data_IF_476423365653
#
_entry.id   IF_476423365653
#
_cell.length_a   1.000
_cell.length_b   1.000
_cell.length_c   1.000
_cell.angle_alpha   90.00
_cell.angle_beta   90.00
_cell.angle_gamma   90.00
#
_symmetry.space_group_name_H-M   'P 1'
#
loop_
_entity.id
_entity.type
_entity.pdbx_description
1 polymer ?
#
# COMPACT_ATOMS: atom_id res chain seq x y z
N UNK A 1 7.69 -24.03 -7.22
CA UNK A 1 9.08 -23.23 -6.16
C UNK A 1 8.32 -22.45 -4.80
N UNK A 2 9.55 -22.17 -3.77
CA UNK A 2 9.27 -21.67 -2.82
C UNK A 2 9.11 -19.95 -2.63
N UNK A 3 8.51 -19.11 -2.99
CA UNK A 3 7.92 -17.38 -3.34
C UNK A 3 7.79 -16.86 -1.99
N UNK A 4 8.83 -15.59 -1.53
CA UNK A 4 8.41 -14.69 -0.39
C UNK A 4 8.32 -13.30 -1.23
N UNK A 5 6.84 -13.32 -1.50
CA UNK A 5 6.30 -11.66 -1.75
C UNK A 5 6.32 -10.51 -0.54
N UNK A 6 7.54 -9.43 -1.02
CA UNK A 6 6.92 -8.51 0.12
C UNK A 6 6.48 -7.31 -0.38
N UNK A 7 6.10 -6.67 0.53
CA UNK A 7 5.22 -5.79 -0.24
C UNK A 7 5.69 -4.20 1.37
N UNK A 8 5.19 -3.14 0.97
CA UNK A 8 5.87 -1.90 2.50
C UNK A 8 4.51 -1.94 3.09
N UNK A 9 3.18 -2.84 2.83
CA UNK A 9 1.84 -2.43 3.59
C UNK A 9 1.38 -3.57 3.45
N UNK A 10 -0.03 -3.53 4.38
CA UNK A 10 -0.46 -4.74 3.71
C UNK A 10 -2.59 -4.07 3.44
N UNK A 11 -2.81 -4.65 2.21
CA UNK A 11 -3.66 -4.16 1.92
C UNK A 11 -5.03 -3.35 2.75
N UNK A 12 -5.74 -4.54 3.50
CA UNK A 12 -5.94 -4.21 4.54
C UNK A 12 -5.86 -3.09 5.78
N UNK A 13 -4.25 -2.82 5.87
CA UNK A 13 -3.97 -1.82 6.93
C UNK A 13 -4.09 -0.78 5.79
N UNK A 14 -3.45 -0.45 4.96
CA UNK A 14 -2.93 0.67 4.14
C UNK A 14 -3.69 0.47 2.31
N UNK A 15 -4.54 1.56 2.26
CA UNK A 15 -5.28 0.86 0.84
C UNK A 15 -4.45 1.53 -0.34
N UNK A 16 -3.03 1.26 -0.64
CA UNK A 16 -2.67 1.62 -1.96
C UNK A 16 -2.80 0.66 -3.42
N UNK A 17 -2.63 1.49 -4.45
CA UNK A 17 -2.50 0.49 -5.53
C UNK A 17 -1.13 -0.72 -5.35
N UNK A 18 0.02 0.02 -4.97
CA UNK A 18 0.95 -0.98 -4.56
C UNK A 18 0.84 -2.10 -3.73
N UNK A 19 -0.02 -2.39 -2.60
CA UNK A 19 -0.26 -2.80 -1.89
C UNK A 19 -1.04 -4.13 -2.17
N UNK A 20 -2.18 -3.48 -3.27
CA UNK A 20 -3.33 -3.96 -3.93
C UNK A 20 -2.80 -5.35 -5.05
N UNK A 21 -1.40 -4.40 -5.74
CA UNK A 21 -0.85 -5.24 -6.91
C UNK A 21 0.32 -6.46 -6.41
N UNK A 22 1.05 -6.33 -5.19
CA UNK A 22 1.41 -7.08 -3.97
C UNK A 22 0.57 -8.57 -3.97
N UNK A 23 -0.22 -8.05 -3.35
CA UNK A 23 -1.05 -8.99 -2.79
C UNK A 23 -2.02 -10.13 -4.04
N UNK A 24 -2.54 -9.10 -5.28
CA UNK A 24 -2.99 -10.08 -6.38
C UNK A 24 -1.91 -10.63 -6.93
N UNK A 25 -0.71 -10.68 -6.88
CA UNK A 25 0.35 -11.19 -7.62
C UNK A 25 0.29 -12.50 -6.71
N UNK A 26 0.76 -12.61 -5.31
CA UNK A 26 1.13 -13.51 -4.78
C UNK A 26 -0.11 -13.97 -4.39
N UNK A 27 -1.77 -14.27 -4.62
CA UNK A 27 -2.42 -15.27 -4.60
C UNK A 27 -2.45 -15.23 -6.24
N UNK A 28 -2.01 -14.94 -7.06
CA UNK A 28 -1.32 -15.56 -8.64
C UNK A 28 -0.89 -16.58 -8.63
N UNK A 29 0.60 -16.76 -8.04
CA UNK A 29 1.13 -17.25 -7.76
C UNK A 29 1.05 -18.85 -6.96
N UNK A 30 -0.23 -18.30 -5.85
CA UNK A 30 -0.63 -19.46 -5.23
C UNK A 30 -1.35 -20.36 -6.00
N UNK A 31 -2.12 -19.69 -6.75
CA UNK A 31 -2.94 -20.37 -7.84
C UNK A 31 -2.46 -20.87 -9.11
N UNK A 32 -1.69 -20.63 -9.10
CA UNK A 32 -0.16 -21.99 -10.15
C UNK A 32 0.41 -22.65 -9.79
N UNK A 33 0.19 -23.10 -8.52
CA UNK A 33 0.42 -24.16 -7.43
C UNK A 33 1.90 -24.17 -6.68
N UNK A 34 2.47 -22.60 -6.64
CA UNK A 34 3.55 -22.33 -5.89
C UNK A 34 3.30 -22.48 -4.63
N UNK A 35 4.65 -22.74 -3.40
CA UNK A 35 4.64 -22.15 -2.32
C UNK A 35 4.77 -21.13 -2.04
N UNK A 36 4.07 -20.24 -1.03
CA UNK A 36 4.05 -18.28 -1.04
C UNK A 36 3.87 -18.11 0.21
N UNK A 37 5.05 -17.21 0.58
CA UNK A 37 4.87 -16.36 1.55
C UNK A 37 4.46 -14.78 1.37
N UNK A 38 3.88 -13.86 2.15
CA UNK A 38 3.44 -12.33 1.36
C UNK A 38 3.82 -12.28 3.00
N UNK A 39 4.96 -11.17 2.88
CA UNK A 39 5.35 -10.62 4.05
C UNK A 39 4.72 -8.79 3.69
N UNK A 40 3.85 -8.33 4.42
CA UNK A 40 3.72 -6.90 4.58
C UNK A 40 4.55 -6.23 6.17
N UNK A 41 5.17 -5.36 5.72
CA UNK A 41 5.75 -4.25 6.35
C UNK A 41 4.47 -3.58 7.36
N UNK A 42 4.56 -3.15 8.48
CA UNK A 42 3.67 -2.52 9.32
C UNK A 42 4.53 -2.06 10.45
N UNK A 43 3.66 -1.04 11.38
CA UNK A 43 4.25 -0.19 12.47
C UNK A 43 4.03 -1.35 13.93
N UNK A 44 4.99 -1.78 14.36
CA UNK A 44 5.08 -2.72 15.80
C UNK A 44 3.74 -2.49 16.36
N UNK A 45 3.17 -1.35 16.90
CA UNK A 45 2.09 -1.39 17.15
C UNK A 45 0.68 -2.44 16.63
N UNK A 46 1.22 -3.08 15.75
CA UNK A 46 -0.14 -3.80 14.69
C UNK A 46 0.13 -5.28 15.10
N UNK A 47 1.68 -5.47 15.15
CA UNK A 47 1.55 -7.35 15.36
C UNK A 47 1.30 -7.73 17.08
N UNK A 48 0.44 -7.08 18.05
CA UNK A 48 0.22 -7.40 19.32
C UNK A 48 1.02 -8.04 19.82
N UNK A 49 2.30 -7.97 19.80
CA UNK A 49 3.21 -8.64 21.03
C UNK A 49 4.66 -8.03 20.63
N UNK A 50 5.89 -8.07 21.77
CA UNK A 50 6.90 -8.16 21.53
C UNK A 50 7.50 -8.67 20.13
N UNK A 51 7.27 -8.88 19.35
CA UNK A 51 8.03 -9.84 18.02
C UNK A 51 7.92 -8.68 17.27
N UNK A 52 9.03 -9.27 16.21
CA UNK A 52 9.13 -8.44 15.00
C UNK A 52 8.29 -8.63 13.79
N UNK A 53 7.81 -9.81 13.99
CA UNK A 53 7.15 -10.75 12.69
C UNK A 53 5.63 -11.20 13.60
N UNK A 54 4.86 -11.32 12.95
CA UNK A 54 2.97 -12.16 13.45
C UNK A 54 2.17 -12.69 12.20
N UNK A 55 1.73 -13.73 12.39
CA UNK A 55 0.44 -13.84 11.62
C UNK A 55 -0.43 -12.88 10.88
N UNK A 56 -0.67 -12.47 10.10
CA UNK A 56 -1.97 -11.42 9.98
C UNK A 56 -3.56 -12.44 10.18
N UNK A 57 -4.08 -11.52 10.78
CA UNK A 57 -5.43 -12.35 11.02
C UNK A 57 -5.28 -14.02 10.83
N UNK A 58 -4.61 -14.75 11.63
CA UNK A 58 -4.84 -16.23 11.61
C UNK A 58 -4.16 -16.38 10.67
N UNK A 59 -3.87 -16.13 9.56
CA UNK A 59 -3.79 -16.65 8.01
C UNK A 59 -1.80 -17.03 7.94
N UNK A 60 -1.43 -18.22 7.97
CA UNK A 60 -0.41 -18.65 8.36
C UNK A 60 1.12 -18.19 6.89
N UNK A 61 0.28 -17.78 5.76
CA UNK A 61 0.72 -17.38 4.59
C UNK A 61 0.85 -15.68 4.09
N UNK A 62 0.25 -15.27 5.21
CA UNK A 62 0.26 -13.78 5.55
C UNK A 62 0.84 -13.60 6.44
N UNK A 63 2.54 -12.64 6.45
CA UNK A 63 3.08 -12.00 7.55
C UNK A 63 3.30 -10.63 7.50
N UNK A 64 2.94 -10.18 9.25
CA UNK A 64 3.12 -8.86 8.95
C UNK A 64 4.75 -8.87 9.41
N UNK A 65 5.47 -8.03 9.26
CA UNK A 65 6.64 -7.43 9.53
C UNK A 65 7.24 -6.01 10.12
N UNK A 66 7.76 -5.76 11.26
CA UNK A 66 8.65 -4.46 11.87
C UNK A 66 9.36 -4.38 10.17
N UNK A 67 9.44 -3.21 9.64
CA UNK A 67 10.64 -2.86 8.44
C UNK A 67 11.85 -2.39 8.87
N UNK A 68 12.21 -1.39 8.12
CA UNK A 68 12.95 -0.38 8.49
C UNK A 68 12.51 0.85 9.05
N UNK A 69 14.25 1.14 9.95
CA UNK A 69 13.82 2.30 9.63
C UNK A 69 14.54 3.60 8.70
N UNK A 70 13.59 3.44 8.14
CA UNK A 70 13.93 4.40 6.40
C UNK A 70 14.64 5.66 6.55
N UNK A 71 15.52 5.73 5.50
CA UNK A 71 16.17 6.88 5.32
C UNK A 71 15.38 7.17 3.75
N UNK A 72 14.68 8.27 4.28
CA UNK A 72 13.74 8.61 2.71
C UNK A 72 14.57 9.24 1.55
N UNK A 73 16.22 9.62 1.46
CA UNK A 73 16.83 10.52 0.74
C UNK A 73 17.53 9.18 0.08
N UNK A 74 18.23 8.79 1.39
CA UNK A 74 19.17 7.18 0.44
C UNK A 74 18.53 6.09 0.16
N UNK A 75 17.44 5.88 0.70
CA UNK A 75 16.54 4.94 0.20
C UNK A 75 17.18 3.71 1.05
N UNK A 76 17.27 3.71 2.41
CA UNK A 76 18.38 2.71 2.86
C UNK A 76 18.02 2.31 4.39
N UNK A 77 18.24 1.23 4.58
CA UNK A 77 17.76 1.13 5.90
C UNK A 77 18.41 1.64 7.24
N UNK A 78 18.02 2.47 7.91
CA UNK A 78 18.99 3.43 9.04
C UNK A 78 19.33 1.46 10.54
N UNK A 79 18.50 1.02 10.87
CA UNK A 79 18.84 -0.19 11.90
C UNK A 79 19.21 -1.50 10.16
N UNK A 80 19.82 -1.48 9.62
CA UNK A 80 20.28 -2.29 8.70
C UNK A 80 20.87 -3.44 9.23
N UNK A 81 21.16 -4.38 10.47
CA UNK A 81 22.16 -4.98 11.02
C UNK A 81 20.52 -6.04 11.23
N UNK A 82 19.76 -5.14 11.95
CA UNK A 82 18.52 -5.94 12.62
C UNK A 82 17.37 -6.22 11.09
N UNK A 83 17.25 -5.50 10.14
CA UNK A 83 16.46 -5.60 9.18
C UNK A 83 17.07 -7.20 8.72
N UNK A 84 18.03 -7.32 8.09
CA UNK A 84 19.03 -8.08 7.55
C UNK A 84 18.81 -9.90 8.46
N UNK A 85 19.26 -9.54 9.86
CA UNK A 85 18.79 -10.65 10.92
C UNK A 85 17.29 -11.19 10.64
N UNK A 86 16.60 -10.11 10.53
CA UNK A 86 14.98 -10.51 10.17
C UNK A 86 14.61 -11.39 9.06
N UNK A 87 15.38 -10.75 7.68
CA UNK A 87 15.35 -11.49 6.65
C UNK A 87 16.08 -12.97 7.03
N UNK A 88 17.33 -13.17 7.14
CA UNK A 88 17.91 -14.46 7.60
C UNK A 88 17.11 -15.09 8.57
N UNK A 89 16.20 -15.41 9.17
CA UNK A 89 15.53 -15.72 10.02
C UNK A 89 14.16 -16.44 8.77
N UNK A 90 13.35 -15.34 8.20
CA UNK A 90 12.68 -15.91 6.92
C UNK A 90 12.93 -16.39 6.23
N UNK A 91 14.58 -15.74 5.42
CA UNK A 91 14.66 -17.03 4.65
C UNK A 91 15.29 -18.53 5.21
N UNK A 92 15.74 -18.36 6.48
CA UNK A 92 16.23 -19.59 6.79
C UNK A 92 15.15 -20.91 7.11
N UNK A 93 14.28 -20.14 7.52
CA UNK A 93 12.71 -20.90 7.72
C UNK A 93 12.23 -21.17 7.05
N UNK A 94 11.80 -20.17 5.76
CA UNK A 94 10.55 -20.57 4.47
C UNK A 94 11.77 -21.19 3.56
N UNK A 95 12.88 -21.00 3.70
CA UNK A 95 14.27 -21.24 2.26
C UNK A 95 13.40 -21.57 0.85
N UNK A 96 13.40 -19.55 0.78
CA UNK A 96 12.45 -19.32 -0.90
C UNK A 96 13.80 -19.83 -1.79
N UNK A 97 13.16 -20.30 -3.13
CA UNK A 97 14.06 -20.04 -4.52
C UNK A 97 13.83 -18.49 -5.01
N UNK A 98 13.21 -17.96 -4.67
CA UNK A 98 12.57 -16.50 -4.95
C UNK A 98 12.13 -15.37 -3.63
N UNK A 99 13.03 -14.56 -3.92
CA UNK A 99 11.97 -13.10 -3.30
C UNK A 99 11.46 -12.05 -4.31
N UNK A 100 10.54 -11.99 -4.11
CA UNK A 100 10.12 -10.44 -5.19
C UNK A 100 9.37 -9.27 -4.22
N UNK A 101 10.22 -8.13 -4.22
CA UNK A 101 9.72 -6.80 -3.61
C UNK A 101 8.64 -6.24 -4.50
N UNK A 102 7.65 -5.81 -3.80
CA UNK A 102 7.16 -4.49 -4.21
C UNK A 102 7.32 -3.19 -3.30
N UNK A 103 7.95 -2.55 -4.14
CA UNK A 103 8.65 -1.35 -3.95
C UNK A 103 9.68 -1.95 -2.43
N UNK A 104 10.67 -0.82 -2.46
CA UNK A 104 12.10 -0.56 -1.69
C UNK A 104 11.29 -0.03 -0.28
N UNK A 105 10.45 1.11 -0.33
CA UNK A 105 9.99 1.40 0.61
C UNK A 105 9.85 0.90 2.14
N UNK A 106 10.05 1.47 3.12
CA UNK A 106 10.55 0.44 4.79
C UNK A 106 10.97 -0.60 4.57
N UNK A 107 12.26 -0.96 3.10
CA UNK A 107 12.98 -1.93 3.39
C UNK A 107 14.54 -1.60 3.13
N UNK A 108 14.50 -0.80 2.25
CA UNK A 108 15.90 -0.03 1.78
C UNK A 108 16.83 -0.91 1.17
N UNK A 109 16.78 -0.58 0.17
CA UNK A 109 17.76 -0.96 -1.45
C UNK A 109 19.18 -1.82 -1.27
N UNK A 110 20.01 -0.69 -0.07
CA UNK A 110 20.59 -1.67 0.71
C UNK A 110 20.69 -2.97 1.09
N UNK A 111 19.61 -3.45 1.59
CA UNK A 111 18.95 -4.91 2.60
C UNK A 111 18.37 -5.25 0.76
N UNK A 112 18.06 -4.98 0.02
CA UNK A 112 17.60 -5.77 -0.95
C UNK A 112 18.80 -6.02 -1.63
N UNK A 113 19.89 -5.14 -2.34
CA UNK A 113 21.38 -5.85 -2.52
C UNK A 113 22.02 -6.50 -1.54
N UNK A 114 22.06 -6.28 -0.38
CA UNK A 114 22.36 -7.36 0.43
C UNK A 114 22.21 -9.02 0.29
N UNK A 115 20.82 -9.25 0.19
CA UNK A 115 20.28 -10.21 0.09
C UNK A 115 20.66 -10.83 -1.23
N UNK A 116 20.64 -10.19 -2.23
CA UNK A 116 21.16 -10.38 -3.74
C UNK A 116 22.94 -10.86 -4.04
N UNK A 117 23.27 -10.25 -3.07
CA UNK A 117 24.88 -10.42 -3.25
C UNK A 117 25.22 -11.70 -2.08
N UNK A 118 24.67 -11.93 -1.18
CA UNK A 118 24.96 -12.65 -0.05
C UNK A 118 24.05 -14.11 -0.33
N UNK A 119 23.03 -14.26 -0.27
CA UNK A 119 22.24 -15.37 -0.26
C UNK A 119 22.10 -15.96 -1.35
N UNK A 120 22.66 -16.14 -2.52
CA UNK A 120 22.71 -17.06 -3.49
C UNK A 120 21.05 -17.34 -4.10
N UNK A 121 19.96 -16.56 -3.53
CA UNK A 121 18.50 -16.33 -3.54
C UNK A 121 18.20 -15.65 -5.35
N UNK A 122 17.13 -16.04 -5.92
CA UNK A 122 16.61 -14.67 -6.95
C UNK A 122 15.85 -13.78 -6.42
N UNK A 123 16.48 -12.45 -7.05
CA UNK A 123 15.63 -11.12 -6.51
C UNK A 123 15.10 -10.58 -7.33
N UNK A 124 13.89 -10.04 -7.24
CA UNK A 124 12.83 -9.30 -8.10
C UNK A 124 12.46 -8.46 -7.29
N UNK A 125 12.05 -6.92 -8.17
CA UNK A 125 11.62 -5.55 -7.75
C UNK A 125 10.90 -5.40 -8.70
N UNK A 126 9.43 -5.36 -8.40
CA UNK A 126 8.37 -4.12 -8.62
C UNK A 126 8.74 -2.95 -8.52
N UNK A 127 8.78 -2.18 -9.06
CA UNK A 127 8.55 -0.17 -9.51
C UNK A 127 7.25 -0.31 -9.23
N UNK A 128 6.74 0.85 -8.59
CA UNK A 128 5.10 1.35 -8.26
C UNK A 128 5.06 2.79 -8.77
N UNK A 129 6.48 3.78 -8.62
CA UNK A 129 6.94 5.35 -8.84
C UNK A 129 8.22 5.36 -9.08
N UNK A 130 8.65 6.73 -8.82
CA UNK A 130 9.84 7.57 -9.55
C UNK A 130 10.36 7.74 -8.18
N UNK A 131 10.68 6.87 -6.96
CA UNK A 131 11.45 7.13 -6.03
C UNK A 131 12.84 6.85 -6.33
N UNK A 132 13.10 6.33 -6.85
CA UNK A 132 14.27 5.97 -7.17
C UNK A 132 15.08 6.99 -7.88
N UNK A 133 14.29 8.10 -8.78
CA UNK A 133 14.87 8.87 -9.76
C UNK A 133 14.36 10.14 -9.11
N UNK A 134 13.40 10.47 -8.59
CA UNK A 134 13.16 11.63 -7.68
C UNK A 134 12.90 11.79 -6.35
N UNK A 135 13.45 12.89 -5.75
CA UNK A 135 13.56 12.93 -4.28
C UNK A 135 11.81 13.39 -3.92
N UNK A 136 11.52 14.08 -4.43
CA UNK A 136 10.34 15.02 -4.79
C UNK A 136 9.07 13.94 -4.08
N UNK A 137 9.00 12.99 -3.76
CA UNK A 137 7.98 11.93 -3.35
C UNK A 137 8.14 10.84 -4.76
N UNK A 138 8.70 10.73 -5.70
CA UNK A 138 8.90 10.12 -6.67
C UNK A 138 7.38 10.31 -7.99
N UNK A 139 7.38 12.13 -7.38
CA UNK A 139 6.17 12.54 -8.67
C UNK A 139 6.90 12.63 -9.98
N UNK A 140 8.02 13.33 -10.02
CA UNK A 140 8.50 13.90 -11.38
C UNK A 140 8.54 15.36 -11.82
N UNK A 141 7.75 15.75 -10.64
CA UNK A 141 7.33 17.49 -10.85
C UNK A 141 8.57 18.13 -9.68
N UNK A 142 8.87 19.05 -10.39
CA UNK A 142 9.67 20.47 -9.91
C UNK A 142 9.25 20.77 -8.33
N UNK A 143 9.83 21.19 -7.53
CA UNK A 143 9.22 21.64 -6.27
C UNK A 143 8.44 23.10 -6.57
N UNK A 144 9.05 24.19 -7.77
CA UNK A 144 8.33 24.92 -8.71
C UNK A 144 7.33 24.48 -9.30
N UNK A 145 6.83 23.22 -9.42
CA UNK A 145 5.22 22.53 -10.06
C UNK A 145 5.34 22.48 -11.10
N UNK A 146 6.65 22.62 -12.19
CA UNK A 146 6.86 22.39 -13.44
C UNK A 146 6.94 20.49 -13.32
N UNK A 147 6.77 19.85 -14.76
CA UNK A 147 7.43 18.79 -15.26
C UNK A 147 8.98 18.44 -14.96
N UNK A 148 9.18 17.37 -14.48
CA UNK A 148 10.68 17.33 -13.86
C UNK A 148 10.51 16.15 -15.52
N UNK A 149 11.40 16.52 -16.44
CA UNK A 149 12.19 15.34 -17.66
C UNK A 149 13.25 14.77 -17.28
N UNK A 150 13.69 14.77 -16.63
CA UNK A 150 14.66 14.31 -16.14
C UNK A 150 15.71 14.50 -15.22
N UNK A 151 16.50 13.52 -14.23
CA UNK A 151 17.27 13.96 -12.27
C UNK A 151 18.69 14.12 -13.33
N UNK A 152 19.03 14.94 -12.24
CA UNK A 152 20.38 15.44 -12.58
C UNK A 152 21.19 16.35 -11.16
N UNK A 153 21.96 16.19 -10.62
CA UNK A 153 22.35 16.59 -9.66
C UNK A 153 22.48 17.74 -9.37
N UNK A 154 22.58 18.74 -10.39
CA UNK A 154 22.18 20.47 -10.31
C UNK A 154 20.75 20.90 -10.24
N UNK A 155 20.11 20.21 -10.81
CA UNK A 155 18.49 20.30 -10.91
C UNK A 155 18.04 19.81 -10.07
N UNK A 156 18.04 18.73 -9.53
CA UNK A 156 17.82 18.30 -8.04
C UNK A 156 18.28 19.39 -6.87
N UNK A 157 19.44 19.87 -6.83
CA UNK A 157 19.59 20.73 -5.36
C UNK A 157 18.82 21.93 -6.08
N UNK A 158 18.37 22.37 -6.89
CA UNK A 158 17.68 23.51 -7.26
C UNK A 158 16.29 23.29 -6.35
N UNK A 159 15.72 22.01 -6.25
CA UNK A 159 14.71 21.56 -5.91
C UNK A 159 14.94 21.72 -4.29
N UNK A 160 15.70 21.18 -3.91
CA UNK A 160 16.10 20.86 -2.46
C UNK A 160 17.40 21.86 -2.16
N UNK A 161 17.45 23.11 -1.65
CA UNK A 161 18.90 24.32 -1.63
C UNK A 161 19.40 23.85 -0.16
N UNK A 162 18.68 23.22 0.73
CA UNK A 162 19.26 22.22 1.74
C UNK A 162 20.87 21.36 1.34
N UNK A 163 20.53 20.49 0.36
CA UNK A 163 21.22 19.49 -0.34
C UNK A 163 22.34 19.55 -1.06
N UNK A 164 23.00 19.67 -1.04
CA UNK A 164 24.66 20.01 -1.95
C UNK A 164 24.33 19.05 -3.61
N UNK A 165 24.36 19.32 -4.09
CA UNK A 165 24.48 18.43 -5.44
C UNK A 165 24.93 17.24 -5.40
N UNK A 166 26.37 17.28 -5.15
CA UNK A 166 27.10 16.43 -4.56
C UNK A 166 26.73 14.93 -3.77
N UNK A 167 25.51 15.28 -3.12
CA UNK A 167 24.63 14.40 -2.48
C UNK A 167 23.82 13.64 -3.33
N UNK A 168 23.30 14.33 -4.23
CA UNK A 168 22.47 13.61 -5.19
C UNK A 168 22.96 12.85 -6.10
N UNK A 169 24.64 12.86 -6.43
CA UNK A 169 25.06 12.61 -7.33
C UNK A 169 25.56 11.36 -6.64
N UNK A 170 25.51 10.96 -5.57
CA UNK A 170 25.66 9.77 -4.81
C UNK A 170 24.61 8.87 -4.61
N UNK A 171 23.60 9.99 -4.16
CA UNK A 171 22.20 9.46 -4.28
C UNK A 171 22.05 8.19 -5.38
N UNK A 172 22.10 8.95 -6.49
CA UNK A 172 22.18 8.32 -8.15
C UNK A 172 22.29 7.31 -7.78
N UNK A 173 24.11 7.18 -7.77
CA UNK A 173 25.46 6.29 -7.75
C UNK A 173 24.43 4.55 -7.16
N UNK A 174 24.48 5.31 -5.75
CA UNK A 174 23.81 4.28 -4.64
C UNK A 174 22.78 3.62 -5.42
N UNK A 175 21.82 4.23 -6.18
CA UNK A 175 20.68 3.68 -6.60
C UNK A 175 20.59 2.66 -7.68
N UNK A 176 21.64 3.28 -8.20
CA UNK A 176 21.87 2.27 -9.81
C UNK A 176 22.94 1.21 -9.66
N UNK A 177 23.63 1.26 -8.70
CA UNK A 177 24.26 -0.01 -8.47
C UNK A 177 23.36 -1.14 -7.63
N UNK A 178 22.30 -0.52 -6.76
CA UNK A 178 21.14 -1.26 -5.97
C UNK A 178 20.27 -2.06 -7.47
N UNK A 179 19.77 -1.09 -7.87
CA UNK A 179 18.95 -1.39 -8.89
C UNK A 179 19.23 -2.38 -10.27
N UNK A 180 20.78 -1.87 -10.46
CA UNK A 180 21.48 -3.16 -11.68
C UNK A 180 22.22 -4.15 -10.66
N UNK A 181 22.15 -4.75 -9.74
CA UNK A 181 22.27 -6.04 -9.23
C UNK A 181 21.36 -6.87 -9.40
N UNK A 182 20.17 -6.47 -8.98
CA UNK A 182 19.16 -7.53 -9.05
C UNK A 182 18.91 -8.06 -10.17
N UNK A 183 18.52 -9.55 -10.25
CA UNK A 183 17.91 -10.48 -11.58
C UNK A 183 17.48 -9.95 -12.47
N UNK A 184 16.39 -9.02 -12.09
CA UNK A 184 14.87 -8.74 -12.53
C UNK A 184 14.40 -7.34 -12.38
N UNK A 185 13.76 -6.42 -12.78
CA UNK A 185 12.97 -4.99 -12.24
C UNK A 185 11.86 -4.86 -13.24
N UNK A 186 10.33 -5.21 -12.82
CA UNK A 186 9.52 -5.48 -13.08
C UNK A 186 8.61 -3.97 -12.95
N UNK A 187 8.53 -3.27 -14.60
CA UNK A 187 7.54 -1.82 -14.52
C UNK A 187 6.02 -2.21 -14.64
N UNK A 188 5.25 -1.81 -14.33
CA UNK A 188 3.85 -1.53 -14.47
C UNK A 188 3.38 -0.97 -15.60
N UNK A 189 4.12 -0.05 -16.49
CA UNK A 189 3.92 0.14 -17.45
C UNK A 189 5.35 0.60 -18.18
N UNK A 190 5.27 0.98 -20.10
CA UNK A 190 6.69 0.88 -20.81
C UNK A 190 7.08 2.39 -20.61
N UNK A 191 5.73 3.11 -20.05
CA UNK A 191 6.73 4.93 -19.74
C UNK A 191 7.43 4.64 -18.44
N UNK A 192 7.17 4.13 -17.57
CA UNK A 192 7.92 4.34 -15.97
C UNK A 192 9.09 3.34 -16.23
N UNK A 193 9.13 2.09 -17.44
CA UNK A 193 10.11 1.44 -17.72
C UNK A 193 11.38 2.24 -18.36
N UNK A 194 10.67 2.83 -19.03
CA UNK A 194 11.63 3.96 -19.96
C UNK A 194 12.40 5.71 -19.42
N UNK A 195 11.47 5.81 -18.06
CA UNK A 195 12.24 6.62 -17.21
C UNK A 195 13.16 5.80 -16.49
N UNK A 196 13.15 5.03 -15.57
CA UNK A 196 14.31 4.11 -15.21
C UNK A 196 15.40 3.69 -16.24
N UNK A 197 14.96 3.38 -17.55
CA UNK A 197 16.23 2.93 -18.89
C UNK A 197 17.36 4.59 -19.04
N UNK A 198 16.47 5.70 -18.92
CA UNK A 198 16.97 6.85 -19.03
C UNK A 198 17.47 7.14 -17.87
N UNK A 199 17.56 7.14 -16.74
CA UNK A 199 18.01 7.17 -15.71
C UNK A 199 19.72 6.77 -15.60
N UNK A 200 19.63 5.56 -15.90
CA UNK A 200 20.33 4.34 -16.13
C UNK A 200 20.21 2.62 -15.59
N UNK A 201 18.98 2.68 -15.53
CA UNK A 201 18.86 1.12 -15.24
C UNK A 201 19.32 0.65 -16.54
N UNK A 202 20.18 -0.77 -15.95
CA UNK A 202 20.60 -1.58 -17.10
C UNK A 202 18.89 -2.22 -17.95
N UNK A 203 18.93 -1.88 -19.19
CA UNK A 203 17.60 -2.19 -19.63
C UNK A 203 16.97 -3.94 -19.84
N UNK A 204 18.15 -4.59 -20.05
CA UNK A 204 18.15 -6.32 -20.11
C UNK A 204 17.67 -6.94 -18.67
N UNK A 205 17.04 -5.94 -17.44
CA UNK A 205 17.03 -5.90 -16.54
C UNK A 205 15.63 -5.63 -15.98
N UNK A 206 15.14 -4.75 -17.20
CA UNK A 206 13.60 -4.09 -17.00
C UNK A 206 12.38 -4.94 -17.66
N UNK A 207 11.89 -5.58 -17.26
CA UNK A 207 10.37 -5.97 -17.76
C UNK A 207 9.14 -5.31 -17.73
N UNK A 208 8.77 -5.04 -18.57
CA UNK A 208 7.39 -4.69 -18.60
C UNK A 208 5.98 -5.70 -18.76
N UNK A 209 5.55 -5.35 -17.45
CA UNK A 209 4.42 -6.24 -16.60
C UNK A 209 3.27 -5.42 -16.01
N UNK A 210 2.04 -5.08 -16.43
CA UNK A 210 0.86 -4.19 -16.40
C UNK A 210 0.19 -4.94 -14.59
N UNK A 211 0.59 -4.69 -13.53
CA UNK A 211 0.26 -4.71 -12.64
C UNK A 211 -1.29 -5.23 -12.72
N UNK A 212 -1.38 -6.44 -11.59
CA UNK A 212 -2.33 -7.35 -11.88
C UNK A 212 -3.79 -6.59 -10.86
N UNK A 213 -4.39 -6.50 -11.38
CA UNK A 213 -5.59 -5.96 -10.71
C UNK A 213 -6.66 -7.03 -9.93
N UNK A 214 -6.49 -6.81 -8.87
CA UNK A 214 -7.50 -7.62 -7.75
C UNK A 214 -8.59 -7.91 -8.19
N UNK A 215 -9.58 -8.41 -8.98
CA UNK A 215 -10.86 -8.96 -8.81
C UNK A 215 -11.00 -9.44 -7.84
N UNK A 216 -11.80 -9.24 -6.93
CA UNK A 216 -12.01 -10.11 -5.30
C UNK A 216 -11.63 -11.22 -5.36
N UNK A 217 -10.70 -11.62 -4.87
CA UNK A 217 -10.35 -13.16 -4.57
C UNK A 217 -11.42 -13.86 -4.69
N UNK A 218 -11.34 -14.74 -6.17
CA UNK A 218 -12.37 -15.69 -6.55
C UNK A 218 -13.91 -15.64 -6.71
N UNK A 219 -14.33 -14.22 -6.45
CA UNK A 219 -15.60 -13.87 -6.79
C UNK A 219 -15.25 -13.95 -8.62
N UNK A 220 -16.06 -14.87 -9.60
CA UNK A 220 -16.55 -14.91 -10.54
C UNK A 220 -16.31 -13.48 -10.94
N UNK A 221 -16.35 -12.66 -11.90
CA UNK A 221 -16.60 -11.22 -12.07
C UNK A 221 -18.37 -11.54 -12.33
N UNK A 222 -19.03 -10.45 -11.23
CA UNK A 222 -20.25 -10.38 -10.85
C UNK A 222 -20.91 -9.70 -12.73
N UNK A 223 -21.73 -11.07 -12.69
CA UNK A 223 -22.32 -10.91 -14.39
C UNK A 223 -22.67 -9.23 -14.49
N UNK A 224 -21.61 -9.06 -15.44
CA UNK A 224 -21.70 -7.36 -15.94
C UNK A 224 -23.01 -6.47 -15.93
N UNK A 225 -22.88 -5.92 -15.19
CA UNK A 225 -24.12 -4.94 -14.73
C UNK A 225 -25.15 -4.19 -16.14
N UNK A 226 -26.10 -5.14 -17.01
CA UNK A 226 -26.47 -3.95 -18.01
C UNK A 226 -25.63 -2.91 -18.29
N UNK A 227 -25.21 -2.46 -19.39
CA UNK A 227 -24.92 -1.31 -19.63
C UNK A 227 -25.80 -0.85 -20.13
N UNK A 228 -26.24 0.50 -18.89
CA UNK A 228 -27.46 0.66 -19.45
C UNK A 228 -26.84 2.18 -20.10
N UNK A 229 -28.09 2.11 -21.26
CA UNK A 229 -27.59 2.93 -22.47
C UNK A 229 -27.69 4.59 -22.01
N UNK A 230 -27.27 5.49 -22.39
CA UNK A 230 -27.36 6.69 -22.37
C UNK A 230 -28.76 6.98 -22.10
N UNK A 231 -29.41 8.18 -21.60
CA UNK A 231 -30.62 8.67 -21.73
C UNK A 231 -30.66 10.55 -21.26
N UNK A 232 -31.02 10.88 -21.71
CA UNK A 232 -31.12 12.72 -21.63
C UNK A 232 -31.76 12.95 -20.45
N UNK A 233 -32.30 11.56 -19.81
CA UNK A 233 -33.57 11.81 -18.69
C UNK A 233 -32.38 11.44 -17.17
N UNK A 234 -31.51 10.76 -17.27
CA UNK A 234 -30.61 10.53 -16.25
C UNK A 234 -29.29 11.33 -16.79
N UNK A 235 -28.27 12.02 -15.40
CA UNK A 235 -27.41 12.80 -15.49
C UNK A 235 -26.48 11.52 -15.88
N UNK A 236 -25.35 11.68 -16.60
CA UNK A 236 -23.70 11.34 -16.62
C UNK A 236 -23.41 11.18 -15.36
N UNK A 237 -23.09 9.75 -14.82
CA UNK A 237 -22.12 9.86 -13.52
C UNK A 237 -20.52 9.57 -13.78
N UNK A 238 -19.69 10.65 -13.66
CA UNK A 238 -18.60 10.62 -13.92
C UNK A 238 -17.41 10.15 -12.40
N UNK A 239 -16.77 9.04 -12.36
CA UNK A 239 -16.43 8.60 -11.08
C UNK A 239 -15.21 9.02 -10.80
N UNK A 240 -14.49 9.74 -10.06
CA UNK A 240 -13.14 9.53 -9.12
C UNK A 240 -12.62 8.70 -8.09
N UNK A 241 -11.59 7.98 -8.63
CA UNK A 241 -11.05 6.76 -7.63
C UNK A 241 -9.70 7.39 -7.21
N UNK A 242 -9.49 8.07 -5.96
CA UNK A 242 -7.83 8.30 -5.85
C UNK A 242 -7.76 9.16 -4.54
N UNK A 243 -6.73 8.83 -4.00
CA UNK A 243 -6.10 9.87 -3.15
C UNK A 243 -6.58 11.12 -3.69
N UNK A 244 -7.27 12.02 -2.32
CA UNK A 244 -7.02 13.96 -2.64
C UNK A 244 -5.86 14.56 -2.37
N UNK A 245 -4.57 14.40 -3.43
CA UNK A 245 -3.69 15.15 -3.22
C UNK A 245 -3.19 15.88 -4.58
N UNK A 246 -2.64 16.76 -4.21
CA UNK A 246 -2.41 17.83 -5.27
C UNK A 246 -1.86 17.32 -6.72
N UNK A 247 -1.18 16.16 -6.72
CA UNK A 247 -0.69 15.14 -8.17
C UNK A 247 -1.82 14.24 -8.11
N UNK A 248 -2.70 14.17 -7.82
CA UNK A 248 -3.70 12.74 -8.11
C UNK A 248 -5.08 13.95 -9.08
N UNK A 249 -5.08 15.26 -9.16
CA UNK A 249 -5.79 15.84 -9.54
C UNK A 249 -7.56 15.81 -9.61
N UNK A 250 -7.57 15.51 -8.73
CA UNK A 250 -8.90 16.23 -8.23
C UNK A 250 -9.55 17.27 -8.35
N UNK A 251 -8.05 18.93 -8.39
CA UNK A 251 -8.48 20.21 -8.32
C UNK A 251 -8.61 20.52 -9.79
N UNK A 252 -8.04 19.08 -10.71
CA UNK A 252 -7.91 19.62 -12.63
C UNK A 252 -9.86 19.15 -12.47
N UNK A 253 -10.31 18.35 -12.16
CA UNK A 253 -11.68 17.74 -12.20
C UNK A 253 -13.04 19.10 -11.45
N UNK A 254 -12.41 19.08 -10.23
CA UNK A 254 -13.15 20.59 -9.89
C UNK A 254 -13.05 22.05 -10.65
N UNK A 255 -11.92 22.48 -11.25
CA UNK A 255 -11.58 23.06 -12.27
C UNK A 255 -13.01 23.30 -13.51
N UNK A 256 -12.43 22.14 -13.92
CA UNK A 256 -13.46 21.66 -15.03
C UNK A 256 -15.03 21.86 -15.00
N UNK A 257 -15.56 21.47 -13.71
CA UNK A 257 -16.40 21.65 -13.31
C UNK A 257 -17.03 23.25 -13.28
N UNK A 258 -16.45 24.03 -13.14
CA UNK A 258 -16.86 25.54 -13.01
C UNK A 258 -16.95 25.99 -14.28
N UNK A 259 -15.79 25.38 -15.03
CA UNK A 259 -15.91 26.11 -16.60
C UNK A 259 -17.14 25.64 -17.61
N UNK A 260 -18.04 24.76 -16.83
CA UNK A 260 -19.04 24.38 -17.58
C UNK A 260 -20.44 25.30 -17.80
N UNK A 261 -21.28 25.28 -18.93
CA UNK A 261 -22.45 25.89 -18.55
C UNK A 261 -23.25 25.61 -17.61
N UNK A 262 -23.65 26.40 -17.15
CA UNK A 262 -25.23 24.99 -16.47
C UNK A 262 -26.16 24.40 -16.69
N UNK A 263 -26.59 24.57 -17.83
CA UNK A 263 -27.36 23.55 -18.65
C UNK A 263 -26.31 22.58 -19.07
N UNK A 264 -25.19 23.00 -18.83
CA UNK A 264 -24.62 21.01 -18.56
C UNK A 264 -24.34 20.34 -17.28
N UNK A 265 -23.73 21.35 -16.23
CA UNK A 265 -24.10 21.16 -14.73
C UNK A 265 -25.35 19.89 -14.32
N UNK A 266 -26.36 20.84 -14.97
CA UNK A 266 -28.17 20.07 -14.52
C UNK A 266 -27.83 18.61 -15.52
N UNK A 267 -26.72 18.27 -15.77
CA UNK A 267 -27.32 16.85 -16.71
C UNK A 267 -25.82 15.94 -16.48
N UNK A 268 -24.64 16.25 -15.46
CA UNK A 268 -23.47 15.67 -14.90
C UNK A 268 -23.84 15.73 -13.49
N UNK A 269 -23.00 14.75 -12.94
CA UNK A 269 -22.52 14.37 -12.16
C UNK A 269 -21.28 13.38 -11.66
N UNK A 270 -20.32 14.48 -10.53
CA UNK A 270 -19.21 13.89 -10.06
C UNK A 270 -19.46 13.00 -9.10
N UNK A 271 -18.65 11.99 -8.96
CA UNK A 271 -18.51 11.21 -7.59
C UNK A 271 -16.74 10.71 -7.48
N UNK A 272 -16.52 11.29 -6.19
CA UNK A 272 -15.27 11.32 -5.64
C UNK A 272 -15.13 10.79 -4.65
N UNK A 273 -14.73 9.67 -5.07
CA UNK A 273 -13.89 8.30 -3.81
C UNK A 273 -12.72 8.46 -3.56
N UNK A 274 -12.51 8.36 -2.52
CA UNK A 274 -11.15 8.45 -2.13
C UNK A 274 -10.74 9.01 -0.54
N UNK A 275 -9.31 8.98 0.09
CA UNK A 275 -8.46 9.39 0.74
C UNK A 275 -7.94 10.43 1.26
N UNK A 276 -8.02 11.08 2.31
CA UNK A 276 -7.51 12.95 2.53
C UNK A 276 -6.64 12.00 3.85
N UNK A 277 -5.18 11.37 3.63
CA UNK A 277 -4.23 11.08 4.34
C UNK A 277 -3.06 11.88 3.86
N UNK A 278 -2.14 12.52 4.32
CA UNK A 278 -1.14 12.30 4.45
C UNK A 278 -0.56 14.60 4.49
N UNK A 279 0.67 14.63 4.63
CA UNK A 279 0.76 16.03 4.32
C UNK A 279 1.00 16.58 3.26
N UNK A 280 0.89 15.83 2.15
CA UNK A 280 -0.07 16.61 0.42
C UNK A 280 -1.42 16.77 1.41
N UNK A 281 -2.10 16.56 1.79
CA UNK A 281 -3.12 16.48 1.87
C UNK A 281 -4.17 18.00 3.02
N UNK A 282 -3.25 17.86 4.09
CA UNK A 282 -3.01 18.89 4.99
C UNK A 282 -3.09 20.59 4.19
N UNK A 283 -1.79 20.64 3.05
CA UNK A 283 -1.44 21.92 1.99
C UNK A 283 -3.07 21.95 1.12
N UNK A 284 -3.26 20.88 0.23
CA UNK A 284 -4.46 21.02 -0.57
C UNK A 284 -5.46 21.26 -0.39
N UNK A 285 -6.31 20.65 1.19
CA UNK A 285 -7.69 21.13 1.73
C UNK A 285 -7.56 22.09 2.44
N UNK A 286 -6.58 22.43 3.36
CA UNK A 286 -6.46 23.47 5.04
C UNK A 286 -5.35 24.46 4.54
N UNK A 287 -4.95 24.52 3.14
CA UNK A 287 -3.99 25.88 2.52
C UNK A 287 -4.67 27.08 2.77
N UNK A 288 -4.06 27.97 2.28
CA UNK A 288 -4.50 29.53 2.82
C UNK A 288 -5.39 29.76 1.47
N UNK A 289 -6.54 30.20 1.22
CA UNK A 289 -7.04 30.66 0.08
C UNK A 289 -7.41 29.70 -0.91
N UNK A 290 -7.36 28.53 -0.51
CA UNK A 290 -7.92 27.14 -1.10
C UNK A 290 -9.00 26.35 -1.17
N UNK A 291 -10.30 26.89 -0.15
CA UNK A 291 -11.46 25.96 0.00
C UNK A 291 -12.31 25.62 -1.21
N UNK A 292 -11.84 24.50 -1.50
CA UNK A 292 -12.14 23.68 -2.73
C UNK A 292 -13.69 23.01 -2.55
N UNK A 293 -14.26 23.44 -1.18
CA UNK A 293 -15.18 23.00 -0.81
C UNK A 293 -16.24 24.06 -1.00
N UNK A 294 -16.46 25.21 -1.41
CA UNK A 294 -16.93 26.70 -1.79
C UNK A 294 -16.93 27.00 -3.16
N UNK A 295 -16.14 26.01 -4.07
CA UNK A 295 -16.40 26.10 -5.44
C UNK A 295 -17.03 25.46 -6.74
N UNK A 296 -18.29 24.57 -5.77
CA UNK A 296 -19.36 24.11 -6.86
C UNK A 296 -20.50 23.94 -6.30
N UNK A 297 -21.17 24.32 -7.34
CA UNK A 297 -23.05 24.42 -6.70
C UNK A 297 -23.14 23.06 -6.07
N UNK A 298 -23.94 22.97 -4.79
CA UNK A 298 -24.66 22.30 -4.56
C UNK A 298 -25.17 21.43 -4.92
N UNK A 299 -25.07 19.98 -5.15
CA UNK A 299 -26.17 18.66 -5.30
C UNK A 299 -25.43 18.04 -6.66
N UNK A 300 -24.11 18.80 -7.90
CA UNK A 300 -23.84 18.22 -8.40
C UNK A 300 -22.10 17.43 -8.21
N UNK A 301 -21.97 17.50 -6.86
CA UNK A 301 -20.28 17.09 -6.19
C UNK A 301 -20.71 15.42 -5.10
N UNK A 302 -20.45 14.43 -5.00
CA UNK A 302 -20.34 14.03 -3.96
C UNK A 302 -19.46 13.07 -3.43
N UNK A 303 -19.13 13.29 -2.35
CA UNK A 303 -18.04 13.11 -1.81
C UNK A 303 -17.89 11.77 -0.94
N UNK A 304 -17.31 10.35 -1.44
CA UNK A 304 -17.43 9.85 -0.18
C UNK A 304 -15.58 9.36 0.12
N UNK A 305 -15.60 9.70 1.50
CA UNK A 305 -14.43 9.85 2.56
C UNK A 305 -14.16 8.68 2.69
N UNK A 306 -13.04 7.30 2.57
CA UNK A 306 -12.68 6.22 3.69
C UNK A 306 -12.09 7.02 4.98
N UNK A 307 -13.23 6.74 6.04
CA UNK A 307 -12.28 6.70 7.25
C UNK A 307 -11.54 5.59 7.21
N UNK A 308 -10.23 5.59 8.69
CA UNK A 308 -10.02 4.62 9.12
C UNK A 308 -10.41 4.75 10.78
N UNK A 309 -11.48 3.25 11.24
CA UNK A 309 -11.98 3.05 12.51
C UNK A 309 -13.26 2.66 12.02
N UNK A 310 -13.41 1.02 12.96
CA UNK A 310 -14.48 0.72 13.50
C UNK A 310 -15.67 0.42 12.64
N UNK A 311 -15.43 -0.76 12.14
CA UNK A 311 -16.47 -1.35 10.80
C UNK A 311 -17.97 -1.01 11.14
N UNK A 312 -18.27 0.57 10.23
CA UNK A 312 -18.77 1.20 9.92
C UNK A 312 -18.96 1.73 8.38
N UNK A 313 -20.07 1.70 7.30
CA UNK A 313 -19.91 1.78 5.57
C UNK A 313 -19.30 3.22 5.68
N UNK A 314 -19.00 3.01 4.18
CA UNK A 314 -18.56 4.38 3.59
C UNK A 314 -19.42 5.37 4.30
N UNK A 315 -18.56 6.25 4.63
CA UNK A 315 -19.70 8.04 5.14
C UNK A 315 -20.02 8.16 3.82
N UNK A 316 -21.31 8.52 3.51
CA UNK A 316 -21.91 9.32 2.45
C UNK A 316 -22.14 10.72 2.86
N UNK A 317 -21.26 11.61 2.48
CA UNK A 317 -21.54 13.18 3.23
C UNK A 317 -22.01 13.91 1.52
N UNK A 318 -23.73 13.82 1.90
CA UNK A 318 -24.06 14.90 1.21
C UNK A 318 -23.94 16.39 2.23
N UNK A 319 -23.43 16.96 1.28
CA UNK A 319 -23.08 18.26 1.79
C UNK A 319 -24.42 18.70 2.19
N UNK A 320 -25.27 18.96 3.07
CA UNK A 320 -26.51 19.72 3.26
C UNK A 320 -25.89 20.86 4.22
N UNK A 321 -26.71 22.02 4.13
CA UNK A 321 -25.68 23.60 4.64
C UNK A 321 -25.92 23.63 6.10
N UNK A 322 -26.63 22.63 6.37
CA UNK A 322 -26.50 22.82 8.20
C UNK A 322 -25.88 21.71 9.09
N UNK A 323 -24.66 20.99 8.56
CA UNK A 323 -24.06 20.55 9.37
C UNK A 323 -22.29 21.12 10.09
N UNK A 324 -22.46 21.92 10.33
CA UNK A 324 -21.24 23.01 10.72
C UNK A 324 -21.09 23.11 12.26
N UNK A 325 -20.46 21.99 12.99
CA UNK A 325 -19.88 22.01 14.61
C UNK A 325 -19.19 21.47 15.38
N UNK A 326 -18.68 20.75 15.26
CA UNK A 326 -16.94 19.96 15.40
C UNK A 326 -16.17 20.08 13.97
N UNK A 327 -15.02 20.27 13.50
CA UNK A 327 -13.88 20.23 15.12
C UNK A 327 -12.74 21.75 14.44
N UNK A 328 -12.82 22.57 15.68
CA UNK A 328 -12.11 23.58 16.34
C UNK A 328 -11.83 24.26 17.03
N UNK A 329 -11.12 23.55 17.94
CA UNK A 329 -10.42 24.39 19.52
C UNK A 329 -8.80 24.24 19.50
N UNK A 330 -8.56 25.17 18.92
CA UNK A 330 -6.92 25.53 19.57
C UNK A 330 -7.00 25.72 20.63
N UNK A 331 -6.37 25.70 21.71
CA UNK A 331 -6.20 26.53 23.44
C UNK A 331 -4.69 27.46 22.75
N UNK A 332 -4.93 28.87 23.04
CA UNK A 332 -3.52 30.02 22.52
C UNK A 332 -2.86 29.45 22.91
N UNK A 333 -1.75 30.66 22.58
CA UNK A 333 -0.42 30.37 23.60
C UNK A 333 -0.51 31.57 24.99
N UNK A 334 1.13 31.29 25.65
CA UNK A 334 1.37 32.27 26.29
C UNK A 334 2.84 32.03 26.35
N UNK A 335 3.61 32.74 26.47
CA UNK A 335 5.13 32.82 26.47
C UNK A 335 5.62 33.58 27.63
N UNK A 336 6.76 32.67 28.44
CA UNK A 336 7.40 33.17 29.52
C UNK A 336 8.53 32.02 30.40
N UNK A 337 9.82 31.86 30.58
CA UNK A 337 10.53 31.76 31.44
C UNK A 337 10.84 30.07 32.19
N UNK A 338 11.45 29.95 31.83
CA UNK A 338 12.67 28.75 32.80
C UNK A 338 13.22 30.08 34.02
N UNK A 339 13.76 28.95 35.45
CA UNK A 339 13.79 26.98 35.16
C UNK A 339 13.62 27.09 36.52
N UNK A 340 14.03 25.77 36.66
CA UNK A 340 14.52 24.83 38.11
C UNK A 340 13.62 24.02 38.83
N UNK A 341 13.67 23.41 39.10
CA UNK A 341 13.41 21.88 40.55
C UNK A 341 12.37 21.56 41.17
N UNK A 342 12.90 19.78 41.48
CA UNK A 342 12.49 19.35 42.16
C UNK A 342 11.16 18.11 42.49
N UNK A 343 11.50 17.11 42.22
CA UNK A 343 11.03 15.49 43.36
C UNK A 343 9.71 15.70 43.73
N UNK A 344 8.99 14.77 43.56
CA UNK A 344 8.14 14.25 44.43
C UNK A 344 6.68 14.00 44.72
N UNK A 345 5.69 13.10 44.90
CA UNK A 345 5.78 11.41 44.40
C UNK A 345 4.53 11.17 44.42
N UNK A 346 4.38 10.24 44.05
CA UNK A 346 2.90 9.52 43.57
C UNK A 346 2.48 8.79 42.77
N UNK A 347 2.53 8.22 41.56
CA UNK A 347 1.72 6.96 41.45
C UNK A 347 2.32 5.44 41.41
N UNK A 348 2.18 4.62 42.37
CA UNK A 348 2.32 2.61 42.05
C UNK A 348 2.93 2.11 41.31
N UNK A 349 3.39 1.40 41.65
CA UNK A 349 4.46 0.41 41.35
C UNK A 349 3.82 -1.16 41.05
N UNK A 350 3.71 -1.30 40.06
CA UNK A 350 3.45 -2.94 39.52
C UNK A 350 4.81 -3.32 38.80
N UNK A 351 5.28 -4.32 40.07
CA UNK A 351 6.86 -5.31 39.77
C UNK A 351 5.66 -6.69 39.92
N UNK A 352 6.20 -7.03 38.25
CA UNK A 352 6.79 -8.63 38.36
C UNK A 352 7.21 -8.88 37.05
N UNK A 353 8.07 -9.75 36.72
CA UNK A 353 9.63 -10.13 37.27
C UNK A 353 10.51 -9.77 35.95
N UNK A 354 11.89 -9.43 36.20
CA UNK A 354 12.78 -9.76 35.77
C UNK A 354 12.64 -11.37 35.65
N UNK A 355 12.36 -11.82 34.14
CA UNK A 355 13.33 -13.39 33.67
C UNK A 355 13.81 -13.00 32.31
N UNK A 356 15.15 -12.45 32.08
CA UNK A 356 15.39 -12.15 30.51
C UNK A 356 15.07 -13.64 29.78
N UNK A 357 14.20 -13.09 28.51
CA UNK A 357 13.87 -14.14 27.87
C UNK A 357 14.50 -13.30 26.46
N UNK A 358 15.34 -14.38 26.11
CA UNK A 358 15.98 -14.34 24.48
C UNK A 358 14.43 -13.95 23.21
N UNK A 359 14.76 -13.37 22.43
CA UNK A 359 13.64 -12.38 21.44
C UNK A 359 13.45 -13.89 21.28
N UNK A 360 11.34 -14.00 21.32
CA UNK A 360 10.96 -15.44 20.86
C UNK A 360 10.96 -14.94 19.14
N UNK A 361 12.15 -16.41 18.88
CA UNK A 361 12.52 -16.43 17.41
C UNK A 361 10.92 -17.21 16.51
N UNK A 362 10.64 -16.90 15.24
CA UNK A 362 10.22 -17.09 14.87
C UNK A 362 9.65 -18.98 14.45
N UNK A 363 11.30 -19.46 15.10
CA UNK A 363 11.26 -21.27 15.37
C UNK A 363 10.44 -21.54 16.00
N UNK A 364 10.23 -20.93 17.19
CA UNK A 364 9.16 -20.83 18.71
C UNK A 364 7.85 -20.43 18.13
N UNK A 365 7.18 -19.66 17.19
CA UNK A 365 6.06 -19.84 16.44
C UNK A 365 5.39 -21.11 15.51
N UNK A 366 6.31 -21.62 14.83
CA UNK A 366 6.43 -22.48 13.98
C UNK A 366 6.46 -24.00 14.58
N UNK A 367 6.79 -24.37 16.12
CA UNK A 367 6.86 -25.86 16.73
C UNK A 367 5.76 -25.80 17.67
N UNK A 368 4.82 -24.73 17.81
CA UNK A 368 3.59 -24.99 18.44
C UNK A 368 2.17 -25.63 18.13
N UNK A 369 2.38 -26.45 16.66
CA UNK A 369 1.62 -26.69 16.15
C UNK A 369 2.02 -28.13 15.46
N UNK A 370 1.48 -29.55 16.07
CA UNK A 370 1.81 -30.67 15.33
C UNK A 370 1.06 -30.83 14.35
N UNK A 371 1.86 -31.35 12.98
CA UNK A 371 1.10 -31.56 11.78
C UNK A 371 0.28 -32.68 11.44
N UNK A 372 -0.82 -32.41 10.78
CA UNK A 372 -1.54 -33.11 10.43
C UNK A 372 -1.65 -33.65 8.55
N UNK A 373 -1.05 -34.87 7.87
CA UNK A 373 -0.77 -35.04 6.61
C UNK A 373 -2.64 -34.95 5.92
N UNK A 374 -2.48 -34.42 4.55
CA UNK A 374 -3.88 -34.33 3.98
C UNK A 374 -4.52 -35.14 4.06
N UNK A 375 -6.49 -34.49 3.70
CA UNK A 375 -7.07 -35.41 3.70
C UNK A 375 -7.88 -35.36 1.91
N UNK A 376 -7.78 -35.89 1.17
CA UNK A 376 -8.47 -35.66 -0.32
C UNK A 376 -10.21 -35.16 0.16
N UNK A 377 -10.89 -34.26 -1.35
CA UNK A 377 -12.15 -34.33 -0.84
C UNK A 377 -12.71 -35.85 -1.54
N UNK A 378 -13.60 -36.11 -0.27
CA UNK A 378 -14.71 -37.33 -0.15
C UNK A 378 -15.65 -36.54 -1.41
N UNK A 379 -16.45 -37.40 -2.05
CA UNK A 379 -17.41 -37.56 -2.56
C UNK A 379 -18.65 -37.53 -2.10
N UNK A 380 -19.46 -36.41 -1.25
CA UNK A 380 -20.90 -36.85 -0.87
C UNK A 380 -21.81 -37.51 -1.95
N UNK A 381 -22.17 -38.68 -1.89
CA UNK A 381 -23.38 -39.51 -2.70
C UNK A 381 -24.44 -38.65 -1.04
N UNK A 382 -25.23 -38.21 -1.86
CA UNK A 382 -26.63 -38.33 -0.97
C UNK A 382 -27.65 -39.53 -1.13
N UNK A 383 -27.73 -40.34 0.05
CA UNK A 383 -28.74 -41.05 -0.22
C UNK A 383 -30.01 -40.51 0.41
N UNK A 384 -31.36 -40.62 -0.41
CA UNK A 384 -32.55 -40.11 0.58
C UNK A 384 -33.07 -41.23 1.40
N UNK A 385 -33.85 -40.39 2.85
CA UNK A 385 -34.25 -41.45 3.21
C UNK A 385 -36.12 -42.02 2.55
N UNK A 386 -36.27 -42.66 3.20
CA UNK A 386 -37.64 -43.42 2.71
C UNK A 386 -39.07 -42.76 3.26
N UNK A 387 -40.03 -43.07 2.61
CA UNK A 387 -41.47 -42.78 3.05
C UNK A 387 -42.14 -43.34 2.43
N UNK A 388 -43.23 -44.39 2.41
CA UNK A 388 -44.49 -44.50 1.92
C UNK A 388 -45.04 -44.70 0.24
N UNK A 389 -45.26 -46.16 0.28
CA UNK A 389 -46.45 -45.94 0.18
C UNK A 389 -47.14 -46.22 -1.61
N UNK A 390 -47.69 -47.98 -1.65
CA UNK A 390 -48.48 -47.97 -2.57
C UNK A 390 -47.87 -48.37 -4.11
N UNK A 391 -47.77 -49.38 -4.87
CA UNK A 391 -48.76 -50.08 -5.69
C UNK A 391 -48.28 -50.30 -7.00
N UNK A 392 -47.94 -51.35 -7.58
CA UNK A 392 -48.79 -52.03 -9.13
C UNK A 392 -48.02 -51.96 -10.16
N UNK A 393 -47.50 -53.33 -10.29
CA UNK A 393 -47.36 -53.80 -11.46
C UNK A 393 -46.79 -53.09 -12.81
N UNK A 394 -45.59 -53.68 -13.62
CA UNK A 394 -45.66 -54.14 -15.07
C UNK A 394 -45.49 -53.52 -16.32
N UNK A 395 -44.62 -53.67 -16.51
CA UNK A 395 -44.41 -53.16 -17.99
C UNK A 395 -42.96 -53.04 -18.87
N UNK A 396 -42.01 -53.80 -19.90
CA UNK A 396 -41.42 -53.69 -20.38
C UNK A 396 -41.86 -52.27 -21.67
N UNK A 397 -40.66 -51.43 -21.52
CA UNK A 397 -39.29 -52.00 -22.86
C UNK A 397 -38.16 -50.84 -22.39
#
# INVERSE_FOLDING_TARGET
MRIIVVSHSHPDITKGGAENAAIAHFHALKAQGHDCLFVALTPHGNIGHDGRFGAFRGREDELLWVGAEFDDFRLTARNFHQVMKDMDEMIGDFKPDLIHFHHYFGIGLDVIQEIKESKGIKVFLTLHEYGGICHHYGQMIKTSKELCYASSPSECAKCFPGTASGFFFLRRERILRALNSLDGIVSPSAFLAKRYAEFGVDAHRLHVVENLVSVRYGAAPEAKAPVVAYSEDRPLVLGYFGQFTPFKGVDVVLKAMKLLPETTLEKIRVVLYGTAHGQANQEFFCGPGRNHRESVPDGHLEWWLQERGRGRADARLRLDRHAVGMVGKRPGGAAGGAPVGRAGPGVERWRHGREGGEGRSWRAFRRRQPGQPGLAPERHHQRRHSGDGAGVRSGRL
#
